data_IF_916505699539
#
_entry.id   IF_916505699539
#
_cell.length_a   1.000
_cell.length_b   1.000
_cell.length_c   1.000
_cell.angle_alpha   90.00
_cell.angle_beta   90.00
_cell.angle_gamma   90.00
#
_symmetry.space_group_name_H-M   'P 1'
#
loop_
_entity.id
_entity.type
_entity.pdbx_description
1 polymer ?
#
# COMPACT_ATOMS: atom_id res chain seq x y z
N UNK A 1 -0.09 -10.13 36.84
CA UNK A 1 0.98 -11.12 36.12
C UNK A 1 0.75 -11.21 34.49
N UNK A 2 -0.20 -11.92 33.72
CA UNK A 2 -0.83 -11.50 33.21
C UNK A 2 -0.54 -10.35 31.78
N UNK A 3 -1.08 -9.57 32.59
CA UNK A 3 -1.23 -7.71 31.91
C UNK A 3 0.06 -7.44 31.85
N UNK A 4 0.93 -7.96 32.73
CA UNK A 4 2.50 -7.58 32.52
C UNK A 4 3.53 -7.97 31.40
N UNK A 5 2.98 -8.88 31.05
CA UNK A 5 3.92 -10.18 30.10
C UNK A 5 3.07 -9.27 28.49
N UNK A 6 1.88 -9.47 28.40
CA UNK A 6 1.70 -8.30 27.35
C UNK A 6 2.15 -7.27 26.75
N UNK A 7 2.66 -6.40 28.30
CA UNK A 7 2.78 -5.24 27.79
C UNK A 7 4.36 -4.87 27.91
N UNK A 8 4.87 -5.85 28.67
CA UNK A 8 6.85 -5.69 28.61
C UNK A 8 7.76 -6.50 27.80
N UNK A 9 6.87 -7.33 27.23
CA UNK A 9 7.61 -8.31 26.00
C UNK A 9 6.96 -8.47 25.05
N UNK A 10 8.02 -8.41 24.29
CA UNK A 10 7.38 -8.35 22.17
C UNK A 10 8.03 -9.70 21.71
N UNK A 11 6.54 -10.55 21.00
CA UNK A 11 6.12 -10.97 21.11
C UNK A 11 4.92 -11.41 19.32
N UNK A 12 5.09 -12.52 18.98
CA UNK A 12 4.35 -12.80 17.70
C UNK A 12 2.90 -12.84 18.26
N UNK A 13 2.71 -13.58 19.17
CA UNK A 13 1.35 -14.16 19.55
C UNK A 13 1.71 -14.44 21.33
N UNK A 14 0.73 -14.61 22.26
CA UNK A 14 0.36 -14.69 23.29
C UNK A 14 -0.54 -15.50 23.95
N UNK A 15 -0.52 -17.03 24.38
CA UNK A 15 -1.59 -17.87 24.70
C UNK A 15 -1.39 -17.64 26.25
N UNK A 16 -2.43 -17.60 26.46
CA UNK A 16 -2.42 -17.33 28.31
C UNK A 16 -3.45 -18.94 28.73
N UNK A 17 -2.84 -19.69 29.63
CA UNK A 17 -3.06 -21.19 30.47
C UNK A 17 -3.18 -22.30 29.01
N UNK A 18 -2.98 -21.80 28.06
CA UNK A 18 -2.64 -22.98 26.62
C UNK A 18 -1.45 -22.38 25.94
N UNK A 19 -1.40 -23.50 25.16
CA UNK A 19 0.02 -23.82 24.17
C UNK A 19 -0.82 -23.87 22.56
N UNK A 20 -0.46 -23.28 21.84
CA UNK A 20 -0.29 -23.22 20.38
C UNK A 20 -2.24 -23.00 19.78
N UNK A 21 -2.92 -22.72 20.64
CA UNK A 21 -4.59 -22.80 19.95
C UNK A 21 -4.68 -21.23 19.36
N UNK A 22 -3.46 -20.09 19.56
CA UNK A 22 -3.82 -19.48 18.60
C UNK A 22 -3.55 -19.61 16.62
N UNK A 23 -3.17 -20.71 16.62
CA UNK A 23 -2.32 -21.13 15.58
C UNK A 23 -4.07 -21.93 15.13
N UNK A 24 -4.89 -22.02 15.54
CA UNK A 24 -6.23 -22.61 15.25
C UNK A 24 -7.10 -21.82 14.64
N UNK A 25 -7.02 -20.42 15.01
CA UNK A 25 -8.21 -19.29 14.78
C UNK A 25 -7.65 -18.70 13.21
N UNK A 26 -8.35 -19.14 12.21
CA UNK A 26 -8.26 -18.65 10.65
C UNK A 26 -8.04 -16.85 10.86
N UNK A 27 -9.01 -16.11 11.07
CA UNK A 27 -9.23 -14.98 11.33
C UNK A 27 -8.17 -14.24 12.15
N UNK A 28 -7.36 -14.55 12.97
CA UNK A 28 -6.12 -14.59 13.75
C UNK A 28 -4.53 -14.28 12.89
N UNK A 29 -3.97 -13.61 12.69
CA UNK A 29 -2.86 -12.89 12.19
C UNK A 29 -1.87 -13.87 13.04
N UNK A 30 -1.05 -14.56 12.19
CA UNK A 30 -0.10 -15.43 12.54
C UNK A 30 1.43 -15.14 12.03
N UNK A 31 2.36 -14.79 13.02
CA UNK A 31 3.41 -13.71 12.11
C UNK A 31 4.49 -14.12 13.76
N UNK A 32 5.76 -13.74 13.42
CA UNK A 32 7.10 -13.04 14.25
C UNK A 32 7.35 -11.39 14.05
N UNK A 33 8.37 -11.29 15.50
CA UNK A 33 8.91 -10.10 15.33
C UNK A 33 10.60 -10.48 15.65
N UNK A 34 11.24 -9.62 15.15
CA UNK A 34 12.34 -9.66 15.54
C UNK A 34 13.11 -11.20 14.41
N UNK A 35 14.23 -11.59 14.99
CA UNK A 35 14.62 -12.83 14.99
C UNK A 35 13.88 -14.42 14.60
N UNK A 36 12.46 -13.99 14.90
CA UNK A 36 11.76 -14.91 14.74
C UNK A 36 10.34 -14.51 13.33
N UNK A 37 11.07 -13.70 12.90
CA UNK A 37 10.54 -13.24 11.48
C UNK A 37 9.51 -12.08 11.38
N UNK A 38 9.54 -12.06 10.18
CA UNK A 38 8.41 -10.48 10.12
C UNK A 38 7.14 -10.57 9.33
N UNK A 39 5.96 -10.09 9.09
CA UNK A 39 4.89 -10.02 8.52
C UNK A 39 3.48 -10.87 9.41
N UNK A 40 2.88 -10.95 8.74
CA UNK A 40 1.77 -11.47 9.67
C UNK A 40 1.29 -12.17 8.24
N UNK A 41 0.23 -13.87 8.51
CA UNK A 41 -0.25 -14.77 7.21
C UNK A 41 -1.42 -14.63 8.12
N UNK A 42 -2.40 -14.79 7.14
CA UNK A 42 -3.78 -15.52 7.27
C UNK A 42 -4.37 -14.44 7.36
N UNK A 43 -6.35 -14.47 7.39
CA UNK A 43 -7.13 -13.73 7.42
C UNK A 43 -6.53 -12.85 6.50
N UNK A 44 -7.45 -11.07 6.48
CA UNK A 44 -7.36 -10.31 5.65
C UNK A 44 -5.70 -9.60 5.65
N UNK A 45 -4.70 -10.36 6.66
CA UNK A 45 -3.56 -9.72 6.56
C UNK A 45 -3.08 -10.55 5.49
N UNK A 46 -3.09 -11.84 5.03
CA UNK A 46 -2.41 -12.52 4.12
C UNK A 46 -2.99 -11.98 2.84
N UNK A 47 -3.89 -11.54 2.12
CA UNK A 47 -4.06 -10.32 1.03
C UNK A 47 -3.33 -9.41 1.25
N UNK A 48 -3.15 -8.64 2.17
CA UNK A 48 -2.61 -7.58 2.05
C UNK A 48 -0.80 -7.54 1.70
N UNK A 49 -0.23 -9.33 2.41
CA UNK A 49 1.21 -9.46 2.20
C UNK A 49 1.32 -10.60 0.68
N UNK A 50 0.12 -10.83 -0.32
CA UNK A 50 0.15 -11.39 -0.95
C UNK A 50 -0.20 -10.38 -2.21
N UNK A 51 -0.45 -9.29 -2.02
CA UNK A 51 -1.37 -8.53 -3.13
C UNK A 51 -0.28 -7.11 -3.10
N UNK A 52 -0.21 -6.74 -3.82
CA UNK A 52 0.76 -5.40 -4.17
C UNK A 52 -0.45 -4.32 -4.43
N UNK A 53 -0.56 -3.00 -3.48
CA UNK A 53 -1.30 -1.96 -3.82
C UNK A 53 -0.46 -0.96 -4.90
N UNK A 54 -1.44 -0.97 -5.85
CA UNK A 54 -1.29 0.25 -6.78
C UNK A 54 -1.91 1.28 -6.91
N UNK A 55 -0.99 2.10 -6.92
CA UNK A 55 -1.68 3.95 -6.94
C UNK A 55 -2.07 4.17 -8.40
N UNK A 56 -3.24 4.28 -8.70
CA UNK A 56 -3.70 4.98 -10.01
C UNK A 56 -4.48 6.29 -9.50
N UNK A 57 -3.46 7.31 -10.39
CA UNK A 57 -3.96 8.41 -10.60
C UNK A 57 -4.88 9.04 -11.83
N UNK A 58 -6.15 9.16 -11.52
CA UNK A 58 -7.22 9.71 -12.76
C UNK A 58 -7.10 11.10 -12.73
N UNK A 59 -6.87 12.02 -13.48
CA UNK A 59 -6.60 13.35 -13.61
C UNK A 59 -7.37 13.87 -14.76
N UNK A 60 -8.39 14.50 -14.26
CA UNK A 60 -9.25 15.06 -15.91
C UNK A 60 -8.07 16.49 -16.60
N UNK A 61 -8.14 16.15 -18.15
CA UNK A 61 -7.24 16.96 -18.81
C UNK A 61 -7.85 18.54 -18.97
N UNK A 62 -8.83 18.88 -18.83
CA UNK A 62 -9.05 20.32 -19.54
C UNK A 62 -8.88 20.89 -18.84
N UNK A 63 -8.69 21.61 -17.83
CA UNK A 63 -8.56 22.58 -16.84
C UNK A 63 -6.77 23.04 -16.47
N UNK A 64 -6.12 22.04 -16.11
CA UNK A 64 -5.03 22.19 -15.27
C UNK A 64 -3.71 22.47 -16.23
N UNK A 65 -4.07 21.96 -17.69
CA UNK A 65 -2.77 22.36 -18.64
C UNK A 65 -2.41 23.79 -18.87
N UNK A 66 -3.37 25.09 -18.31
CA UNK A 66 -2.43 26.19 -18.13
C UNK A 66 -2.10 27.04 -17.10
N UNK A 67 -2.36 26.15 -15.77
CA UNK A 67 -1.84 26.44 -14.59
C UNK A 67 -0.40 25.56 -14.19
N UNK A 68 -0.87 24.33 -14.59
CA UNK A 68 0.38 23.23 -14.69
C UNK A 68 1.87 23.68 -15.28
N UNK A 69 1.30 24.16 -16.58
CA UNK A 69 2.53 24.66 -17.68
C UNK A 69 2.21 26.29 -18.15
N UNK A 70 2.77 26.86 -17.47
CA UNK A 70 2.64 28.54 -17.68
C UNK A 70 2.51 28.54 -19.39
N UNK A 71 3.48 28.09 -19.71
CA UNK A 71 4.43 28.22 -21.29
C UNK A 71 4.63 27.34 -22.18
N UNK A 72 3.07 26.41 -22.58
CA UNK A 72 3.16 25.80 -23.28
C UNK A 72 2.58 26.85 -24.81
N UNK A 73 3.56 26.92 -25.64
CA UNK A 73 2.90 27.83 -27.12
C UNK A 73 1.46 26.39 -27.36
N UNK A 74 0.63 27.43 -28.13
CA UNK A 74 -0.93 26.56 -28.32
C UNK A 74 -0.78 25.23 -29.50
N UNK A 75 -1.45 24.21 -29.10
CA UNK A 75 -1.47 22.81 -29.07
C UNK A 75 -1.30 22.67 -30.34
N UNK A 76 -1.42 23.49 -31.53
CA UNK A 76 -1.01 22.90 -33.23
C UNK A 76 0.56 23.07 -32.82
N UNK A 77 1.53 23.36 -32.41
CA UNK A 77 2.72 23.05 -32.41
C UNK A 77 3.41 21.68 -32.04
N UNK A 78 2.52 20.61 -31.25
CA UNK A 78 2.88 19.26 -30.79
C UNK A 78 2.53 18.38 -31.60
N UNK A 79 1.42 18.54 -32.53
CA UNK A 79 0.95 17.46 -33.68
C UNK A 79 2.59 16.62 -34.20
N UNK A 80 3.34 17.39 -34.59
CA UNK A 80 4.51 17.36 -35.19
C UNK A 80 5.99 16.83 -34.66
N UNK A 81 6.38 17.28 -33.21
CA UNK A 81 7.50 16.73 -32.60
C UNK A 81 7.59 15.96 -31.51
N UNK A 82 7.94 14.51 -31.64
CA UNK A 82 8.15 13.53 -30.73
C UNK A 82 8.48 14.31 -29.29
N UNK A 83 7.39 13.39 -28.53
CA UNK A 83 7.52 14.15 -26.95
C UNK A 83 8.40 12.78 -26.09
N UNK A 84 9.20 13.63 -25.41
CA UNK A 84 9.88 13.10 -24.08
C UNK A 84 9.25 12.90 -23.07
N UNK A 85 8.62 12.71 -22.56
CA UNK A 85 8.12 12.66 -20.89
C UNK A 85 8.85 11.55 -19.65
N UNK A 86 8.59 11.59 -18.81
CA UNK A 86 7.73 11.97 -17.53
C UNK A 86 8.16 12.00 -15.99
N UNK A 87 9.02 12.96 -15.88
CA UNK A 87 9.78 13.24 -14.33
C UNK A 87 9.20 13.77 -13.55
N UNK A 88 8.15 15.18 -14.00
CA UNK A 88 7.69 16.17 -13.11
C UNK A 88 6.75 16.75 -12.97
N UNK A 89 5.22 16.42 -12.43
CA UNK A 89 4.03 17.29 -12.30
C UNK A 89 3.02 16.69 -11.69
N UNK A 90 2.35 17.77 -10.47
CA UNK A 90 0.83 17.19 -9.31
C UNK A 90 1.02 18.53 -8.96
N UNK A 91 0.04 18.59 -8.70
CA UNK A 91 -1.37 18.03 -7.99
C UNK A 91 -2.99 18.02 -7.70
N UNK A 92 -3.11 16.97 -7.46
CA UNK A 92 -4.83 17.13 -7.59
C UNK A 92 -5.64 16.02 -7.88
N UNK A 93 -5.19 14.77 -8.06
CA UNK A 93 -5.35 13.37 -8.58
C UNK A 93 -6.18 12.90 -7.74
N UNK A 94 -7.36 12.80 -7.45
CA UNK A 94 -8.00 11.30 -6.96
C UNK A 94 -7.00 9.99 -7.04
N UNK A 95 -6.13 9.71 -6.00
CA UNK A 95 -5.26 8.89 -6.07
C UNK A 95 -6.30 7.18 -5.75
N UNK A 96 -6.79 6.79 -6.61
CA UNK A 96 -7.46 5.46 -6.07
C UNK A 96 -6.48 4.27 -5.74
N UNK A 97 -6.33 3.73 -4.34
CA UNK A 97 -5.42 3.16 -4.12
C UNK A 97 -6.05 1.37 -4.78
N UNK A 98 -5.82 0.89 -5.90
CA UNK A 98 -6.30 -0.55 -6.07
C UNK A 98 -5.85 -1.64 -5.75
N UNK A 99 -6.53 -2.70 -5.09
CA UNK A 99 -5.46 -3.73 -4.89
C UNK A 99 -5.49 -4.47 -5.84
N UNK A 100 -4.61 -5.19 -6.97
CA UNK A 100 -4.67 -5.96 -7.52
C UNK A 100 -3.83 -7.13 -6.80
N UNK A 101 -4.43 -8.70 -6.99
CA UNK A 101 -3.92 -10.10 -6.73
C UNK A 101 -2.98 -10.68 -7.80
N UNK A 102 -1.67 -10.41 -7.13
CA UNK A 102 -0.64 -10.78 -7.75
C UNK A 102 -0.64 -12.13 -8.49
N UNK A 103 -0.34 -12.26 -9.58
CA UNK A 103 -0.33 -13.52 -9.93
C UNK A 103 1.08 -13.85 -10.50
#
# INVERSE_FOLDING_TARGET
MVARIRTELRSGAVCVNDVVVHVAGEELPFGGTGASGMGRNRGVSSFGLFTRERVIVKRALRWEISARFPSLPPLKVLENSEIPSASNLMPGGHAAIQRDIAG
#
